data_IF_968025465313
#
_entry.id   IF_968025465313
#
_cell.length_a   1.000
_cell.length_b   1.000
_cell.length_c   1.000
_cell.angle_alpha   90.00
_cell.angle_beta   90.00
_cell.angle_gamma   90.00
#
_symmetry.space_group_name_H-M   'P 1'
#
loop_
_entity.id
_entity.type
_entity.pdbx_description
1 polymer ?
#
# COMPACT_ATOMS: atom_id res chain seq x y z
N UNK A 1 27.62 -20.25 -55.51
CA UNK A 1 27.40 -21.47 -55.06
C UNK A 1 27.10 -22.09 -53.79
N UNK A 2 25.74 -21.52 -53.16
CA UNK A 2 25.62 -22.16 -51.66
C UNK A 2 25.44 -23.77 -51.64
N UNK A 3 26.66 -24.38 -50.70
CA UNK A 3 26.54 -25.51 -50.90
C UNK A 3 24.99 -25.93 -49.93
N UNK A 4 24.64 -26.50 -50.23
CA UNK A 4 23.45 -27.17 -49.64
C UNK A 4 23.55 -28.30 -48.75
N UNK A 5 23.68 -28.15 -47.46
CA UNK A 5 23.65 -29.67 -46.74
C UNK A 5 23.03 -30.88 -46.89
N UNK A 6 23.75 -31.80 -46.98
CA UNK A 6 22.39 -33.42 -46.99
C UNK A 6 21.38 -33.65 -45.76
N UNK A 7 20.69 -34.03 -45.94
CA UNK A 7 19.71 -34.28 -44.85
C UNK A 7 20.28 -34.87 -43.41
N UNK A 8 21.42 -35.89 -43.70
CA UNK A 8 22.38 -36.19 -42.42
C UNK A 8 23.25 -35.28 -41.93
N UNK A 9 24.06 -34.45 -42.67
CA UNK A 9 24.52 -33.14 -42.06
C UNK A 9 23.57 -32.44 -41.38
N UNK A 10 22.40 -32.08 -41.95
CA UNK A 10 21.87 -31.19 -40.82
C UNK A 10 21.10 -31.97 -39.65
N UNK A 11 21.39 -33.29 -39.87
CA UNK A 11 20.84 -33.67 -38.44
C UNK A 11 21.50 -33.90 -37.67
N UNK A 12 23.25 -33.75 -38.06
CA UNK A 12 24.17 -34.39 -37.10
C UNK A 12 24.52 -32.85 -36.97
N UNK A 13 24.09 -31.63 -37.15
CA UNK A 13 24.18 -30.26 -37.04
C UNK A 13 23.22 -29.89 -35.80
N UNK A 14 21.90 -30.42 -35.86
CA UNK A 14 20.85 -30.45 -34.75
C UNK A 14 21.53 -31.06 -33.43
N UNK A 15 22.02 -32.35 -33.57
CA UNK A 15 22.10 -32.66 -32.29
C UNK A 15 23.16 -32.26 -31.52
N UNK A 16 23.98 -32.30 -32.25
CA UNK A 16 25.28 -30.86 -31.88
C UNK A 16 24.82 -29.50 -31.14
N UNK A 17 23.90 -29.27 -31.83
CA UNK A 17 23.43 -27.82 -31.22
C UNK A 17 22.53 -27.99 -30.08
N UNK A 18 21.53 -29.02 -30.11
CA UNK A 18 20.97 -30.12 -29.17
C UNK A 18 21.70 -30.54 -27.92
N UNK A 19 22.89 -31.01 -27.70
CA UNK A 19 23.64 -31.38 -26.95
C UNK A 19 24.64 -30.42 -26.41
N UNK A 20 24.94 -28.99 -27.01
CA UNK A 20 25.54 -27.97 -26.46
C UNK A 20 24.84 -26.97 -26.07
N UNK A 21 23.38 -26.46 -26.31
CA UNK A 21 22.21 -26.44 -25.34
C UNK A 21 21.64 -27.15 -24.41
N UNK A 22 21.59 -28.51 -23.95
CA UNK A 22 21.88 -29.03 -22.90
C UNK A 22 22.91 -29.04 -22.08
N UNK A 23 24.05 -29.04 -22.50
CA UNK A 23 25.10 -28.39 -21.77
C UNK A 23 25.11 -27.41 -21.20
N UNK A 24 24.87 -26.04 -21.55
CA UNK A 24 24.94 -24.89 -21.22
C UNK A 24 23.34 -24.58 -20.27
N UNK A 25 22.60 -25.40 -20.65
CA UNK A 25 21.32 -25.36 -19.79
C UNK A 25 21.47 -25.64 -17.87
N UNK A 26 22.58 -26.98 -18.00
CA UNK A 26 22.97 -27.52 -16.70
C UNK A 26 23.87 -26.58 -16.36
N UNK A 27 25.09 -25.75 -16.51
CA UNK A 27 25.75 -25.04 -16.28
C UNK A 27 25.33 -23.61 -15.89
N UNK A 28 23.45 -23.29 -16.69
CA UNK A 28 23.29 -22.36 -16.30
C UNK A 28 22.82 -22.44 -14.37
N UNK A 29 21.68 -23.68 -14.66
CA UNK A 29 21.17 -24.35 -13.53
C UNK A 29 22.32 -24.67 -12.38
N UNK A 30 23.66 -25.03 -12.42
CA UNK A 30 24.72 -24.90 -11.64
C UNK A 30 25.12 -23.79 -11.18
N UNK A 31 25.19 -22.57 -12.10
CA UNK A 31 25.33 -21.31 -11.40
C UNK A 31 24.52 -20.69 -11.42
N UNK A 32 23.14 -20.80 -11.29
CA UNK A 32 22.07 -20.06 -10.49
C UNK A 32 22.55 -20.51 -9.03
N UNK A 33 22.23 -19.04 -8.43
CA UNK A 33 22.42 -19.04 -6.58
C UNK A 33 20.97 -19.82 -6.14
N UNK A 34 21.12 -21.07 -5.16
CA UNK A 34 20.29 -21.30 -4.47
C UNK A 34 19.14 -20.43 -4.10
N UNK A 35 18.02 -19.81 -4.77
CA UNK A 35 16.96 -19.06 -4.72
C UNK A 35 16.92 -19.32 -3.33
N UNK A 36 17.12 -18.70 -2.34
CA UNK A 36 16.82 -18.60 -0.41
C UNK A 36 15.48 -18.83 -0.88
N UNK A 37 14.66 -19.83 0.00
CA UNK A 37 13.66 -20.72 0.24
C UNK A 37 12.92 -18.99 -0.02
N UNK A 38 11.53 -18.67 -0.84
CA UNK A 38 11.15 -17.43 -0.75
C UNK A 38 10.42 -17.08 0.83
N UNK A 39 11.19 -16.41 1.52
CA UNK A 39 10.67 -16.28 2.94
C UNK A 39 9.61 -15.32 2.33
N UNK A 40 8.47 -15.84 2.97
CA UNK A 40 7.24 -15.02 2.20
C UNK A 40 7.12 -13.65 3.28
N UNK A 41 7.62 -13.05 1.52
CA UNK A 41 7.56 -11.29 2.39
C UNK A 41 6.70 -10.95 3.09
N UNK A 42 7.62 -10.76 4.64
CA UNK A 42 6.25 -10.36 5.58
C UNK A 42 6.01 -8.50 5.12
N UNK A 43 5.14 -8.38 4.86
CA UNK A 43 4.43 -7.11 4.29
C UNK A 43 4.87 -6.16 5.37
N UNK A 44 5.45 -4.88 5.22
CA UNK A 44 5.75 -4.26 6.50
C UNK A 44 4.98 -4.00 7.03
N UNK A 45 4.67 -4.39 8.40
CA UNK A 45 3.40 -3.84 8.95
C UNK A 45 3.88 -2.70 10.01
N UNK A 46 2.77 -1.22 9.49
CA UNK A 46 2.75 -0.49 9.46
C UNK A 46 3.08 -0.11 11.01
N UNK A 47 4.11 0.59 11.46
CA UNK A 47 4.74 1.27 12.78
C UNK A 47 3.32 1.55 13.66
N UNK A 48 2.75 1.58 14.83
CA UNK A 48 1.86 2.09 15.02
C UNK A 48 2.15 3.56 15.38
N UNK A 49 1.32 4.30 15.51
CA UNK A 49 1.48 6.03 15.49
C UNK A 49 1.98 6.78 16.70
N UNK A 50 2.38 7.07 16.96
CA UNK A 50 2.88 8.11 18.75
C UNK A 50 1.64 8.39 19.39
N UNK A 51 1.55 7.65 20.67
CA UNK A 51 0.78 8.01 21.57
C UNK A 51 0.20 9.28 22.28
N UNK A 52 1.71 9.79 22.01
CA UNK A 52 1.37 11.19 22.58
C UNK A 52 1.13 12.32 21.75
N UNK A 53 1.01 12.09 20.50
CA UNK A 53 0.17 12.85 19.08
C UNK A 53 -1.01 13.21 19.47
N UNK A 54 -1.75 14.14 19.57
CA UNK A 54 -3.60 14.58 20.14
C UNK A 54 -3.88 14.13 18.78
N UNK A 55 -5.10 13.31 19.19
CA UNK A 55 -6.10 12.24 18.03
C UNK A 55 -7.56 13.26 17.97
N UNK A 56 -7.54 13.73 17.06
CA UNK A 56 -9.10 14.14 16.51
C UNK A 56 -10.12 12.79 16.13
N UNK A 57 -11.16 12.77 16.44
CA UNK A 57 -11.97 11.11 16.07
C UNK A 57 -12.88 12.38 15.18
N UNK A 58 -12.60 11.24 14.03
CA UNK A 58 -13.72 11.74 12.80
C UNK A 58 -15.31 10.83 13.10
N UNK A 59 -16.04 10.54 13.61
CA UNK A 59 -17.16 9.74 13.10
C UNK A 59 -17.69 9.32 11.87
N UNK A 60 -18.25 8.51 11.23
CA UNK A 60 -18.48 8.36 10.16
C UNK A 60 -19.79 7.54 10.48
N UNK A 61 -20.67 7.65 10.56
CA UNK A 61 -21.92 7.06 10.25
C UNK A 61 -23.31 6.86 9.13
N UNK A 62 -23.56 6.04 8.72
CA UNK A 62 -24.75 5.82 7.71
C UNK A 62 -25.73 6.72 8.12
N UNK A 63 -26.18 7.29 6.66
CA UNK A 63 -27.03 8.32 6.53
C UNK A 63 -28.28 7.86 7.33
N UNK A 64 -28.83 6.42 7.23
CA UNK A 64 -30.11 5.83 7.50
C UNK A 64 -29.82 4.98 8.20
N UNK A 65 -30.25 4.69 9.54
CA UNK A 65 -30.13 3.21 10.51
C UNK A 65 -31.15 2.72 10.19
N UNK A 66 -32.28 2.75 9.16
CA UNK A 66 -33.05 1.70 9.14
C UNK A 66 -32.51 0.77 7.95
N UNK A 67 -33.44 -0.53 7.98
CA UNK A 67 -32.53 -1.37 6.94
C UNK A 67 -33.69 -1.51 5.63
N UNK A 68 -32.60 -1.57 4.97
CA UNK A 68 -33.05 -1.09 3.08
C UNK A 68 -33.60 -2.32 2.10
N UNK A 69 -33.53 -3.37 3.17
CA UNK A 69 -34.18 -4.85 2.39
C UNK A 69 -35.25 -4.57 1.91
N UNK A 70 -35.97 -4.56 1.27
CA UNK A 70 -37.42 -4.46 0.60
C UNK A 70 -38.19 -5.85 1.57
N UNK A 71 -39.19 -4.42 2.35
CA UNK A 71 -40.02 -5.59 3.36
C UNK A 71 -39.47 -5.71 4.89
N UNK A 72 -38.47 -5.61 5.15
CA UNK A 72 -37.88 -5.39 6.38
C UNK A 72 -37.96 -3.88 7.58
N UNK A 73 -37.61 -2.86 6.62
CA UNK A 73 -37.82 -1.78 7.54
C UNK A 73 -37.36 -1.73 9.22
N UNK A 74 -36.97 -2.53 9.59
CA UNK A 74 -35.90 -2.66 10.72
C UNK A 74 -35.33 -1.74 11.31
N UNK A 75 -34.98 -1.21 12.68
CA UNK A 75 -33.70 -0.73 13.16
C UNK A 75 -32.79 -1.58 13.05
N UNK A 76 -31.47 -0.80 12.49
CA UNK A 76 -29.90 -1.37 12.48
C UNK A 76 -29.78 -1.19 13.47
N UNK A 77 -28.70 -2.61 14.29
CA UNK A 77 -28.28 -2.09 15.74
C UNK A 77 -26.65 -2.26 15.68
N UNK A 78 -25.87 -1.28 15.77
CA UNK A 78 -24.53 -1.30 16.16
C UNK A 78 -23.77 -2.90 16.89
N UNK A 79 -23.19 -3.48 15.86
CA UNK A 79 -22.33 -4.98 16.15
C UNK A 79 -20.72 -4.23 16.14
N UNK A 80 -20.33 -3.23 15.75
CA UNK A 80 -19.03 -3.01 15.83
C UNK A 80 -18.66 -1.46 15.03
N UNK A 81 -17.22 -1.29 15.26
CA UNK A 81 -16.70 -0.03 14.26
C UNK A 81 -15.23 -0.75 13.90
N UNK A 82 -15.07 0.22 12.71
CA UNK A 82 -13.83 -0.15 12.07
C UNK A 82 -12.79 1.22 12.46
N UNK A 83 -11.32 1.47 12.62
CA UNK A 83 -11.20 2.91 13.08
C UNK A 83 -9.67 2.59 12.67
N UNK A 84 -9.69 3.30 11.51
CA UNK A 84 -8.58 3.96 10.79
C UNK A 84 -7.77 5.15 11.18
N UNK A 85 -6.62 5.09 11.17
CA UNK A 85 -6.02 6.85 11.58
C UNK A 85 -5.01 7.26 11.03
N UNK A 86 -4.96 8.32 10.47
CA UNK A 86 -4.22 9.35 9.75
C UNK A 86 -4.05 10.26 10.37
N UNK A 87 -2.53 10.11 9.55
CA UNK A 87 -2.13 11.51 9.89
C UNK A 87 -1.88 12.57 9.08
N UNK A 88 -2.10 13.85 9.72
CA UNK A 88 -2.48 15.13 9.66
C UNK A 88 -1.19 16.18 10.05
N UNK A 89 -0.85 17.15 9.18
CA UNK A 89 0.27 18.25 9.39
C UNK A 89 -0.47 19.75 9.71
N UNK A 90 -0.63 20.56 10.48
CA UNK A 90 -0.37 22.03 10.53
C UNK A 90 1.17 22.24 10.92
N UNK A 91 1.70 23.56 10.31
CA UNK A 91 2.68 23.83 10.09
C UNK A 91 3.46 23.82 11.95
N UNK A 92 4.51 22.76 11.89
CA UNK A 92 4.67 22.78 13.45
C UNK A 92 3.92 21.65 14.36
N UNK A 93 3.06 21.31 13.57
CA UNK A 93 2.10 20.50 14.94
C UNK A 93 1.38 19.21 14.25
N UNK A 94 1.72 18.17 14.72
CA UNK A 94 1.77 16.69 14.22
C UNK A 94 0.27 16.56 14.71
N UNK A 95 -0.79 16.08 14.17
CA UNK A 95 -2.60 15.58 14.82
C UNK A 95 -2.60 14.38 14.39
N UNK A 96 -3.62 13.45 14.68
CA UNK A 96 -3.96 12.29 14.16
C UNK A 96 -5.18 12.49 13.86
N UNK A 97 -5.76 12.15 12.76
CA UNK A 97 -6.98 12.13 12.45
C UNK A 97 -7.28 10.39 12.29
N UNK A 98 -8.62 9.87 13.42
CA UNK A 98 -9.08 8.60 13.58
C UNK A 98 -10.38 8.89 13.16
N UNK A 99 -10.42 8.00 12.18
CA UNK A 99 -11.61 7.80 11.35
C UNK A 99 -12.37 6.91 11.65
N UNK A 100 -13.72 6.78 12.43
CA UNK A 100 -14.42 5.66 13.24
C UNK A 100 -15.38 4.97 12.22
N UNK A 101 -15.34 4.17 11.88
CA UNK A 101 -16.67 3.63 11.16
C UNK A 101 -17.90 2.53 11.96
N UNK A 102 -18.59 3.17 12.00
CA UNK A 102 -20.17 2.15 12.94
C UNK A 102 -20.16 0.78 11.91
N UNK A 103 -20.29 -0.23 12.03
CA UNK A 103 -21.05 -1.32 12.02
C UNK A 103 -22.44 -1.73 12.15
N UNK A 104 -23.36 -1.56 11.10
CA UNK A 104 -24.81 -1.68 11.98
C UNK A 104 -25.32 -2.85 10.88
N UNK A 105 -26.04 -3.65 11.92
CA UNK A 105 -26.75 -4.96 11.41
C UNK A 105 -28.20 -4.78 11.81
N UNK A 106 -28.71 -5.69 11.06
CA UNK A 106 -30.33 -5.54 11.13
C UNK A 106 -30.73 -6.64 11.91
N UNK A 107 -31.02 -6.78 12.76
CA UNK A 107 -31.42 -8.20 13.80
C UNK A 107 -32.76 -9.42 12.93
N UNK A 108 -33.18 -8.72 12.35
CA UNK A 108 -34.52 -9.70 11.15
C UNK A 108 -33.89 -10.29 9.71
N UNK A 109 -32.96 -9.84 9.11
CA UNK A 109 -32.54 -10.06 7.86
C UNK A 109 -31.22 -9.86 7.65
N UNK A 110 -30.09 -9.48 9.05
CA UNK A 110 -28.77 -9.81 8.76
C UNK A 110 -27.95 -9.27 8.06
N UNK A 111 -28.61 -8.20 7.52
CA UNK A 111 -27.83 -6.84 6.52
C UNK A 111 -27.01 -6.56 7.28
N UNK A 112 -25.42 -6.29 6.74
CA UNK A 112 -24.71 -5.29 7.41
C UNK A 112 -24.69 -3.71 6.68
N UNK A 113 -24.63 -2.81 7.49
CA UNK A 113 -24.18 -1.60 6.76
C UNK A 113 -23.29 -1.07 7.45
N UNK A 114 -22.70 0.01 6.41
CA UNK A 114 -20.97 0.92 6.79
C UNK A 114 -21.07 2.11 6.09
N UNK A 115 -20.63 2.83 6.76
CA UNK A 115 -20.54 4.08 6.16
C UNK A 115 -19.70 4.26 5.26
N UNK A 116 -19.41 4.64 4.01
CA UNK A 116 -18.36 4.64 3.23
C UNK A 116 -16.97 5.21 3.48
N UNK A 117 -16.11 4.28 2.62
CA UNK A 117 -14.97 4.56 3.37
C UNK A 117 -14.46 6.42 2.09
N UNK A 118 -14.32 7.31 3.18
CA UNK A 118 -13.84 8.65 2.24
C UNK A 118 -12.58 8.36 1.66
N UNK A 119 -12.90 9.32 0.38
CA UNK A 119 -11.89 9.49 -0.81
C UNK A 119 -10.37 10.11 -0.60
N UNK A 120 -9.61 9.62 -0.83
CA UNK A 120 -7.95 9.75 -0.20
C UNK A 120 -7.05 9.92 -1.46
N UNK A 121 -6.38 11.19 -1.22
CA UNK A 121 -5.27 11.00 -2.67
C UNK A 121 -4.62 9.91 -2.45
N UNK A 122 -3.56 9.04 -1.36
CA UNK A 122 -3.35 7.86 -1.25
C UNK A 122 -4.25 6.72 -0.41
N UNK A 123 -4.43 5.71 -1.68
CA UNK A 123 -5.65 4.70 -1.13
C UNK A 123 -4.60 3.81 0.31
N UNK A 124 -5.47 3.74 1.11
CA UNK A 124 -4.79 2.81 2.51
C UNK A 124 -3.86 3.71 3.20
N UNK A 125 -3.54 4.80 2.00
CA UNK A 125 -2.16 5.58 3.10
C UNK A 125 -2.45 6.20 3.97
N UNK A 126 -1.32 6.41 5.14
CA UNK A 126 -1.19 7.20 6.22
C UNK A 126 -1.72 8.82 6.37
N UNK A 127 -0.79 9.06 5.49
CA UNK A 127 -1.17 11.12 5.10
C UNK A 127 -2.20 11.57 4.92
N UNK A 128 -2.88 12.14 5.70
CA UNK A 128 -4.09 13.33 5.17
C UNK A 128 -3.54 13.81 3.93
N UNK A 129 -4.35 14.74 2.85
CA UNK A 129 -4.33 15.80 2.36
C UNK A 129 -3.67 16.64 2.33
N UNK A 130 -3.62 17.31 3.38
CA UNK A 130 -3.05 18.73 4.28
C UNK A 130 -1.57 17.91 4.14
N UNK A 131 -1.06 17.09 4.83
CA UNK A 131 0.41 16.50 5.14
C UNK A 131 1.26 16.26 3.52
N UNK A 132 0.47 15.69 2.69
CA UNK A 132 0.92 15.36 1.68
C UNK A 132 1.20 17.02 0.81
N UNK A 133 0.51 17.60 0.91
CA UNK A 133 0.17 19.36 0.18
C UNK A 133 1.64 20.07 1.18
N UNK A 134 1.92 19.70 2.16
CA UNK A 134 3.04 20.19 2.95
C UNK A 134 4.09 19.59 2.16
N UNK A 135 4.30 18.51 2.42
CA UNK A 135 5.54 17.65 1.83
C UNK A 135 5.79 18.22 0.46
N UNK A 136 4.31 18.15 -0.67
CA UNK A 136 5.03 18.91 -1.66
C UNK A 136 5.73 19.98 -1.85
N UNK A 137 4.74 20.93 -1.16
CA UNK A 137 4.97 22.88 -1.44
C UNK A 137 6.28 22.76 -1.00
N UNK A 138 7.02 21.81 0.28
CA UNK A 138 8.26 21.86 1.03
C UNK A 138 9.15 21.54 -0.14
N UNK A 139 8.86 20.53 -0.60
CA UNK A 139 9.97 19.90 -1.92
C UNK A 139 10.17 20.62 -3.11
N UNK A 140 8.89 21.27 -3.84
CA UNK A 140 8.82 21.74 -5.03
C UNK A 140 8.74 23.42 -4.79
N UNK A 141 8.65 23.86 -4.23
CA UNK A 141 7.88 25.62 -3.76
C UNK A 141 8.76 26.02 -3.04
N UNK A 142 9.74 25.39 -2.22
CA UNK A 142 10.51 25.71 -0.99
C UNK A 142 11.92 25.44 -1.13
N UNK A 143 12.05 24.47 -2.40
CA UNK A 143 13.16 23.50 -2.55
C UNK A 143 14.14 22.89 -1.15
N UNK A 144 12.89 22.26 -0.33
CA UNK A 144 13.56 21.73 0.79
C UNK A 144 13.73 19.94 0.20
N UNK A 145 14.97 19.22 0.04
CA UNK A 145 14.56 18.36 0.11
C UNK A 145 14.55 17.38 1.32
N UNK A 146 14.23 16.01 0.59
CA UNK A 146 12.78 15.18 1.77
C UNK A 146 13.72 14.83 2.99
N UNK A 147 15.55 14.56 2.83
CA UNK A 147 15.83 14.28 4.07
C UNK A 147 16.15 15.59 5.12
N UNK A 148 15.90 16.83 4.55
CA UNK A 148 15.72 17.93 5.77
C UNK A 148 14.46 18.05 6.04
N UNK A 149 13.49 17.67 5.42
CA UNK A 149 12.00 17.59 6.11
C UNK A 149 11.69 16.51 6.98
N UNK A 150 12.87 15.43 6.95
CA UNK A 150 12.78 13.95 7.58
C UNK A 150 13.38 14.86 8.92
N UNK A 151 14.46 15.48 9.05
CA UNK A 151 14.91 16.09 9.76
C UNK A 151 13.71 16.96 11.15
N UNK A 152 13.42 17.92 9.79
CA UNK A 152 12.55 18.57 10.49
C UNK A 152 11.10 18.39 11.36
N UNK A 153 10.58 16.82 10.34
CA UNK A 153 9.62 15.74 11.77
C UNK A 153 9.87 15.61 12.62
N UNK A 154 11.15 14.73 12.74
CA UNK A 154 12.04 14.24 14.05
C UNK A 154 11.99 15.28 14.66
N UNK A 155 12.35 16.68 14.80
CA UNK A 155 12.46 17.85 15.90
C UNK A 155 11.18 17.64 16.54
N UNK A 156 9.75 17.68 15.52
CA UNK A 156 8.27 17.82 15.80
C UNK A 156 8.05 16.45 16.58
N UNK A 157 8.29 15.74 17.13
CA UNK A 157 8.25 14.47 17.41
C UNK A 157 7.83 13.25 16.69
N UNK A 158 8.11 12.94 15.25
CA UNK A 158 7.29 12.24 14.72
C UNK A 158 8.69 11.65 13.04
N UNK A 159 9.43 10.24 13.70
CA UNK A 159 10.10 9.69 12.44
C UNK A 159 9.24 9.52 11.57
N UNK A 160 9.32 10.01 10.51
CA UNK A 160 9.11 9.65 9.31
C UNK A 160 10.34 9.30 7.91
N UNK A 161 10.69 8.04 8.50
CA UNK A 161 12.25 8.15 6.81
C UNK A 161 11.73 8.66 5.30
N UNK A 162 12.52 8.83 5.33
CA UNK A 162 12.70 9.99 3.54
C UNK A 162 12.33 9.12 2.36
N UNK A 163 12.22 7.49 2.63
CA UNK A 163 11.69 7.06 1.92
C UNK A 163 10.18 6.68 2.08
N UNK A 164 9.79 7.04 3.04
CA UNK A 164 8.17 6.86 3.00
C UNK A 164 7.75 8.26 1.80
N UNK A 165 8.40 9.64 2.55
CA UNK A 165 8.45 10.60 2.04
C UNK A 165 8.34 10.66 0.69
N UNK A 166 9.51 10.00 -0.31
CA UNK A 166 9.84 9.66 -1.39
C UNK A 166 8.71 8.98 -1.93
N UNK A 167 8.28 7.68 -1.20
CA UNK A 167 6.90 7.30 -1.86
C UNK A 167 5.77 8.14 -2.24
N UNK A 168 5.24 8.82 -0.79
CA UNK A 168 4.25 9.57 -1.58
C UNK A 168 4.84 10.64 -2.28
N UNK A 169 5.53 11.51 -2.53
CA UNK A 169 6.15 11.91 -3.93
C UNK A 169 5.54 11.52 -5.02
N UNK A 170 5.92 10.11 -5.54
CA UNK A 170 6.20 9.58 -6.53
C UNK A 170 4.30 8.83 -6.79
N UNK A 171 3.72 9.26 -5.53
CA UNK A 171 2.32 8.78 -6.07
C UNK A 171 1.33 9.72 -6.20
N UNK A 172 1.18 11.01 -5.57
CA UNK A 172 0.73 11.81 -6.11
C UNK A 172 1.13 12.56 -7.22
#
# INVERSE_FOLDING_TARGET
KSERHSADQRQLLEDELDSDLAAVEQEIEQLRPAQPAATALQQPKRAPLPAQLPRHEIRHEPACTTCRTPGCGCQLKRIGQDVAEKLDYVPGVFTVERHIRGKWACAKCQTITQAPVPAHVIDKGLPTAGLLAQVLVAKYADHQPLYRQENIFARAGLALPRSTLAQWVGTC
#
